data_IF_424305129929
#
_entry.id   IF_424305129929
#
_cell.length_a   1.000
_cell.length_b   1.000
_cell.length_c   1.000
_cell.angle_alpha   90.00
_cell.angle_beta   90.00
_cell.angle_gamma   90.00
#
_symmetry.space_group_name_H-M   'P 1'
#
loop_
_entity.id
_entity.type
_entity.pdbx_description
1 polymer ?
#
# COMPACT_ATOMS: atom_id res chain seq x y z
N UNK A 1 -2.99 3.27 -18.76
CA UNK A 1 -0.99 2.69 -18.35
C UNK A 1 -0.41 4.00 -19.04
N UNK A 2 -0.22 4.27 -19.97
CA UNK A 2 0.62 4.98 -20.98
C UNK A 2 0.35 6.59 -19.85
N UNK A 3 -1.04 6.97 -20.16
CA UNK A 3 -0.88 8.29 -19.59
C UNK A 3 -0.56 7.97 -18.08
N UNK A 4 -0.68 7.55 -17.58
CA UNK A 4 -0.97 7.55 -16.13
C UNK A 4 1.06 7.75 -15.23
N UNK A 5 1.68 6.55 -16.26
CA UNK A 5 2.63 6.25 -15.57
C UNK A 5 3.90 7.73 -15.46
N UNK A 6 3.80 8.54 -16.60
CA UNK A 6 4.92 10.02 -16.25
C UNK A 6 4.54 10.39 -15.08
N UNK A 7 2.76 10.94 -14.98
CA UNK A 7 2.34 11.66 -13.45
C UNK A 7 3.24 11.07 -12.47
N UNK A 8 2.62 10.01 -12.72
CA UNK A 8 2.92 8.64 -10.70
C UNK A 8 4.49 8.69 -10.77
N UNK A 9 5.78 9.07 -11.80
CA UNK A 9 7.37 9.45 -11.66
C UNK A 9 7.43 10.60 -11.44
N UNK A 10 6.70 11.17 -11.81
CA UNK A 10 6.61 13.27 -11.18
C UNK A 10 6.21 13.39 -9.71
N UNK A 11 4.99 12.84 -9.23
CA UNK A 11 4.79 12.67 -8.07
C UNK A 11 5.77 11.60 -7.08
N UNK A 12 6.24 10.73 -7.77
CA UNK A 12 7.39 9.83 -6.88
C UNK A 12 9.29 11.09 -6.90
N UNK A 13 9.16 11.83 -7.24
CA UNK A 13 10.30 12.91 -8.04
C UNK A 13 10.02 14.29 -7.00
N UNK A 14 8.74 14.63 -6.61
CA UNK A 14 8.44 15.58 -6.05
C UNK A 14 8.69 15.53 -4.47
N UNK A 15 8.34 14.18 -3.98
CA UNK A 15 7.98 13.44 -3.06
C UNK A 15 9.41 13.27 -2.34
N UNK A 16 10.27 12.94 -3.54
CA UNK A 16 11.69 12.59 -3.28
C UNK A 16 13.05 14.07 -2.65
N UNK A 17 12.63 14.94 -3.98
CA UNK A 17 13.00 16.39 -3.77
C UNK A 17 12.87 17.06 -2.10
N UNK A 18 11.47 17.05 -2.13
CA UNK A 18 11.20 17.99 -0.58
C UNK A 18 11.89 16.98 0.33
N UNK A 19 12.09 17.72 1.11
CA UNK A 19 13.02 16.62 2.69
C UNK A 19 12.13 16.69 3.57
N UNK A 20 10.86 17.99 3.25
CA UNK A 20 10.05 18.33 4.18
C UNK A 20 8.49 16.90 4.21
N UNK A 21 8.54 16.66 3.14
CA UNK A 21 7.51 15.40 2.82
C UNK A 21 8.09 14.15 3.51
N UNK A 22 9.60 13.72 3.33
CA UNK A 22 10.25 12.46 3.74
C UNK A 22 9.66 11.86 4.96
N UNK A 23 8.19 12.27 5.92
CA UNK A 23 7.62 11.56 6.96
C UNK A 23 7.87 10.06 6.78
N UNK A 24 7.06 9.33 7.65
CA UNK A 24 6.70 7.96 7.61
C UNK A 24 5.64 7.91 6.52
N UNK A 25 4.58 8.47 6.25
CA UNK A 25 4.04 8.85 5.11
C UNK A 25 4.32 9.30 3.74
N UNK A 26 5.35 10.08 3.74
CA UNK A 26 6.04 10.23 2.19
C UNK A 26 6.37 8.87 1.73
N UNK A 27 7.69 8.67 3.16
CA UNK A 27 8.62 6.92 2.34
C UNK A 27 7.81 5.90 2.19
N UNK A 28 6.28 5.70 2.66
CA UNK A 28 5.48 4.74 2.55
C UNK A 28 4.41 4.83 1.46
N UNK A 29 4.11 6.24 1.00
CA UNK A 29 3.90 6.64 -0.26
C UNK A 29 4.57 5.96 -1.51
N UNK A 30 5.90 6.53 -1.61
CA UNK A 30 7.04 6.61 -2.32
C UNK A 30 7.14 4.99 -2.90
N UNK A 31 6.90 4.33 -1.90
CA UNK A 31 7.40 2.87 -1.88
C UNK A 31 6.19 2.29 -3.36
N UNK A 32 4.99 2.57 -2.35
CA UNK A 32 3.74 2.20 -3.61
C UNK A 32 3.73 2.69 -4.88
N UNK A 33 3.75 4.31 -4.79
CA UNK A 33 3.99 4.89 -6.00
C UNK A 33 5.26 4.13 -6.98
N UNK A 34 6.23 3.94 -6.49
CA UNK A 34 7.51 3.15 -6.82
C UNK A 34 6.21 1.33 -7.67
N UNK A 35 6.55 0.72 -6.97
CA UNK A 35 6.23 -0.60 -6.80
C UNK A 35 4.87 -0.52 -8.30
N UNK A 36 3.86 0.48 -7.92
CA UNK A 36 2.42 0.82 -9.22
C UNK A 36 3.12 1.17 -10.49
N UNK A 37 4.25 2.16 -10.51
CA UNK A 37 4.96 2.21 -11.58
C UNK A 37 5.89 1.18 -12.17
N UNK A 38 6.51 0.52 -11.51
CA UNK A 38 6.88 -0.50 -12.04
C UNK A 38 6.07 -1.59 -12.66
N UNK A 39 5.15 -1.75 -12.44
CA UNK A 39 3.94 -2.82 -12.42
C UNK A 39 3.19 -2.84 -14.14
N UNK A 40 2.62 -0.93 -13.82
CA UNK A 40 2.52 -0.21 -15.12
C UNK A 40 3.14 -0.54 -16.05
N UNK A 41 4.51 -0.20 -16.24
CA UNK A 41 5.86 -0.13 -17.18
C UNK A 41 5.73 -1.36 -17.86
N UNK A 42 5.52 -2.74 -16.99
CA UNK A 42 5.86 -3.86 -17.14
C UNK A 42 4.63 -4.15 -18.27
N UNK A 43 3.23 -4.22 -17.47
CA UNK A 43 1.85 -3.90 -18.53
C UNK A 43 1.67 -3.93 -19.44
N UNK A 44 2.01 -2.21 -19.59
CA UNK A 44 2.43 -1.48 -21.01
C UNK A 44 2.99 -2.38 -22.10
N UNK A 45 3.99 -2.68 -21.49
CA UNK A 45 5.69 -3.71 -22.11
C UNK A 45 4.59 -5.20 -23.08
N UNK A 46 4.12 -5.22 -21.57
CA UNK A 46 2.60 -6.84 -22.51
C UNK A 46 2.11 -6.30 -22.99
N UNK A 47 1.43 -5.65 -22.79
CA UNK A 47 0.48 -5.22 -23.83
C UNK A 47 0.41 -4.21 -25.29
N UNK A 48 1.96 -3.86 -25.38
CA UNK A 48 2.09 -3.34 -26.91
C UNK A 48 2.66 -4.86 -27.48
N UNK A 49 3.37 -5.31 -27.18
CA UNK A 49 4.91 -6.31 -28.10
C UNK A 49 4.42 -7.50 -27.10
N UNK A 50 4.19 -7.98 -26.09
CA UNK A 50 3.53 -9.75 -25.67
C UNK A 50 3.66 -10.97 -26.86
N UNK A 51 3.42 -10.39 -27.54
CA UNK A 51 3.52 -11.59 -28.87
C UNK A 51 5.03 -11.77 -29.30
N UNK A 52 6.07 -11.29 -28.69
CA UNK A 52 7.20 -10.29 -29.55
C UNK A 52 8.53 -11.63 -28.23
N UNK A 53 7.86 -11.55 -26.94
CA UNK A 53 8.49 -11.73 -26.21
C UNK A 53 8.73 -13.28 -25.97
N UNK A 54 10.25 -13.77 -25.73
CA UNK A 54 10.52 -15.18 -25.40
C UNK A 54 9.83 -15.53 -24.10
N UNK A 55 9.52 -16.90 -24.00
CA UNK A 55 8.55 -17.82 -23.19
C UNK A 55 9.52 -17.52 -21.59
N UNK A 56 10.82 -17.72 -21.73
CA UNK A 56 11.29 -17.41 -20.34
C UNK A 56 11.18 -15.97 -19.72
N UNK A 57 11.14 -14.67 -20.80
CA UNK A 57 11.42 -13.25 -20.79
C UNK A 57 10.10 -13.12 -20.23
N UNK A 58 8.55 -13.65 -21.07
CA UNK A 58 7.49 -13.98 -20.51
C UNK A 58 6.62 -13.81 -19.20
N UNK A 59 7.55 -15.29 -18.45
CA UNK A 59 7.46 -15.82 -17.71
C UNK A 59 7.83 -14.78 -16.41
N UNK A 60 9.12 -14.37 -16.68
CA UNK A 60 9.95 -13.45 -15.58
C UNK A 60 8.76 -12.10 -15.59
N UNK A 61 8.46 -11.56 -16.50
CA UNK A 61 7.57 -10.55 -16.46
C UNK A 61 6.30 -10.11 -15.99
N UNK A 62 5.92 -11.79 -15.83
CA UNK A 62 4.68 -12.05 -15.47
C UNK A 62 4.73 -12.06 -13.90
N UNK A 63 5.75 -12.43 -13.23
CA UNK A 63 5.61 -12.60 -11.85
C UNK A 63 6.18 -11.42 -11.24
N UNK A 64 7.32 -10.50 -12.23
CA UNK A 64 7.46 -9.00 -12.05
C UNK A 64 6.13 -8.37 -11.70
N UNK A 65 5.03 -8.01 -12.56
CA UNK A 65 4.00 -7.91 -12.34
C UNK A 65 2.89 -8.11 -11.42
N UNK A 66 2.86 -9.76 -11.02
CA UNK A 66 2.49 -9.98 -9.78
C UNK A 66 2.65 -9.46 -8.45
N UNK A 67 4.41 -9.52 -8.36
CA UNK A 67 5.11 -9.05 -6.92
C UNK A 67 4.60 -7.57 -7.15
N UNK A 68 5.00 -6.88 -8.02
CA UNK A 68 4.79 -5.27 -8.17
C UNK A 68 3.25 -4.91 -7.52
N UNK A 69 2.23 -5.22 -7.92
CA UNK A 69 1.34 -5.59 -7.93
C UNK A 69 0.21 -5.35 -6.27
N UNK A 70 1.32 -6.88 -5.72
CA UNK A 70 0.85 -7.20 -4.39
C UNK A 70 1.08 -6.42 -3.25
N UNK A 71 2.78 -5.95 -3.97
CA UNK A 71 3.23 -5.11 -3.15
C UNK A 71 2.53 -3.65 -3.15
N UNK A 72 2.11 -3.26 -3.59
CA UNK A 72 1.07 -2.64 -4.39
C UNK A 72 0.14 -2.18 -3.40
N UNK A 73 -0.56 -3.41 -2.95
CA UNK A 73 -2.00 -3.34 -2.19
C UNK A 73 -1.23 -3.67 -0.90
N UNK A 74 0.02 -4.32 -0.67
CA UNK A 74 0.66 -4.38 0.84
C UNK A 74 0.69 -2.65 1.44
N UNK A 75 1.13 -1.97 0.68
CA UNK A 75 1.81 -0.50 0.96
C UNK A 75 0.12 0.14 0.97
N UNK A 76 -0.32 0.01 0.18
CA UNK A 76 -1.78 0.73 0.57
C UNK A 76 -2.53 0.46 1.50
N UNK A 77 -2.83 -0.43 2.37
CA UNK A 77 -2.83 -1.24 3.26
C UNK A 77 -2.21 -0.50 4.99
N UNK A 78 -0.70 -0.26 4.53
CA UNK A 78 0.19 0.02 5.32
C UNK A 78 -0.16 1.99 5.52
N UNK A 79 -0.33 2.87 3.85
CA UNK A 79 -0.93 3.60 4.51
C UNK A 79 -2.17 4.62 4.81
N UNK A 80 -3.14 3.30 4.63
CA UNK A 80 -4.78 3.11 5.32
C UNK A 80 -4.42 3.37 6.82
N UNK A 81 -3.65 2.11 7.22
CA UNK A 81 -3.30 1.72 8.97
C UNK A 81 -2.41 3.04 9.15
N UNK A 82 -1.73 3.72 8.28
CA UNK A 82 -0.81 4.85 8.96
C UNK A 82 -1.76 5.88 9.23
N UNK A 83 -2.42 6.69 8.04
CA UNK A 83 -3.38 7.60 8.21
C UNK A 83 -4.76 7.80 9.16
N UNK A 84 -4.91 6.52 9.21
CA UNK A 84 -5.60 6.07 10.29
C UNK A 84 -5.16 6.29 12.01
N UNK A 85 -3.79 5.70 11.89
CA UNK A 85 -3.25 6.02 13.49
C UNK A 85 -2.59 7.28 13.58
N UNK A 86 -2.56 8.46 12.66
CA UNK A 86 -2.49 9.76 12.52
C UNK A 86 -3.28 10.07 12.88
N UNK A 87 -4.51 10.18 12.32
CA UNK A 87 -6.49 10.87 12.83
C UNK A 87 -6.50 10.64 13.69
N UNK A 88 -6.33 9.43 14.69
CA UNK A 88 -6.49 8.67 16.23
C UNK A 88 -5.06 9.76 17.05
N UNK A 89 -4.24 9.91 16.83
CA UNK A 89 -3.59 10.16 17.99
C UNK A 89 -3.82 11.82 17.90
N UNK A 90 -3.71 12.41 16.41
CA UNK A 90 -4.42 13.75 16.70
C UNK A 90 -5.46 14.01 17.40
N UNK A 91 -6.60 13.43 17.22
CA UNK A 91 -8.33 13.62 17.55
C UNK A 91 -7.63 13.44 19.62
N UNK A 92 -7.09 12.37 19.76
CA UNK A 92 -6.86 12.20 21.43
C UNK A 92 -6.08 13.23 21.47
N UNK A 93 -5.13 13.47 21.03
CA UNK A 93 -4.53 14.93 21.85
C UNK A 93 -4.75 16.03 21.97
N UNK A 94 -6.00 16.40 20.73
CA UNK A 94 -6.66 17.80 20.67
C UNK A 94 -7.54 17.67 22.25
N UNK A 95 -8.49 16.72 22.37
CA UNK A 95 -8.98 17.03 23.15
C UNK A 95 -7.85 16.61 24.87
N UNK A 96 -7.08 16.33 25.16
CA UNK A 96 -6.25 16.15 26.22
C UNK A 96 -5.16 17.45 26.42
N UNK A 97 -5.97 18.17 25.79
CA UNK A 97 -4.87 19.61 25.90
C UNK A 97 -5.52 20.68 26.97
N UNK A 98 -6.66 20.57 27.27
CA UNK A 98 -7.54 20.75 27.73
C UNK A 98 -7.44 19.99 29.76
N UNK A 99 -6.97 18.90 29.66
CA UNK A 99 -6.82 18.88 30.85
C UNK A 99 -5.44 17.51 31.44
N UNK A 100 -4.24 19.04 31.59
CA UNK A 100 -3.23 18.67 31.84
C UNK A 100 -2.63 17.14 32.70
N UNK A 101 -2.10 16.40 32.70
CA UNK A 101 -1.22 15.64 33.27
C UNK A 101 -0.86 14.29 32.09
N UNK A 102 0.57 14.62 31.19
CA UNK A 102 1.82 14.08 30.72
C UNK A 102 1.15 12.35 30.42
N UNK A 103 0.51 12.19 29.54
CA UNK A 103 0.38 10.95 28.89
C UNK A 103 1.38 10.35 27.78
N UNK A 104 2.17 9.43 28.06
CA UNK A 104 2.83 9.12 26.98
C UNK A 104 1.80 8.22 25.49
N UNK A 105 1.55 8.82 24.74
CA UNK A 105 0.54 8.63 23.86
C UNK A 105 1.69 7.33 22.89
N UNK A 106 2.09 6.64 22.58
CA UNK A 106 2.32 5.34 22.23
C UNK A 106 3.13 6.04 20.46
N UNK A 107 4.33 6.84 20.93
CA UNK A 107 5.42 7.05 20.35
C UNK A 107 5.14 8.63 19.86
N UNK A 108 3.98 9.06 19.87
CA UNK A 108 4.10 11.02 19.82
C UNK A 108 4.47 11.96 20.82
N UNK A 109 4.81 12.94 20.43
CA UNK A 109 5.06 13.56 21.04
C UNK A 109 4.42 15.70 20.85
N UNK A 110 4.18 16.31 21.68
CA UNK A 110 3.85 17.11 21.57
C UNK A 110 4.94 18.29 21.40
N UNK A 111 5.33 18.79 20.42
CA UNK A 111 6.38 19.73 20.51
C UNK A 111 6.12 21.08 21.15
N UNK A 112 7.06 22.15 21.58
CA UNK A 112 6.70 23.59 22.45
C UNK A 112 5.91 24.19 21.30
N UNK A 113 5.82 23.72 19.98
CA UNK A 113 4.78 24.66 19.40
C UNK A 113 3.44 24.66 19.04
N UNK A 114 2.62 23.22 19.87
CA UNK A 114 1.82 22.55 19.52
C UNK A 114 1.59 21.51 18.44
N UNK A 115 2.70 21.35 17.85
CA UNK A 115 2.97 20.57 16.34
C UNK A 115 3.29 18.98 17.03
N UNK A 116 2.37 18.62 16.85
CA UNK A 116 2.59 16.85 17.28
C UNK A 116 3.35 15.90 16.28
N UNK A 117 4.41 15.32 16.60
CA UNK A 117 5.15 14.80 15.72
C UNK A 117 5.92 13.42 16.11
N UNK A 118 6.44 12.08 15.31
CA UNK A 118 6.73 11.04 15.95
C UNK A 118 8.30 11.09 15.96
N UNK A 119 9.08 11.04 16.89
CA UNK A 119 10.42 10.69 17.07
C UNK A 119 11.00 9.81 15.51
N UNK A 120 11.95 10.64 15.07
CA UNK A 120 12.78 9.79 13.94
C UNK A 120 13.25 8.71 14.40
N UNK A 121 13.68 8.06 15.90
CA UNK A 121 13.87 6.92 15.90
C UNK A 121 12.68 6.02 16.23
N UNK A 122 11.40 5.88 16.74
CA UNK A 122 10.09 5.72 16.49
C UNK A 122 9.91 5.48 14.97
N UNK A 123 9.72 6.55 13.99
CA UNK A 123 9.45 6.46 12.56
C UNK A 123 10.27 5.59 11.77
N UNK A 124 11.54 5.26 11.82
CA UNK A 124 12.39 4.34 11.53
C UNK A 124 12.01 3.10 11.63
N UNK A 125 12.03 2.66 13.25
CA UNK A 125 11.55 1.44 13.58
C UNK A 125 9.83 0.92 12.51
N UNK A 126 9.44 1.55 12.88
CA UNK A 126 7.54 1.59 12.00
C UNK A 126 8.04 1.28 10.38
N UNK A 127 8.60 1.98 9.75
CA UNK A 127 9.04 1.70 8.77
C UNK A 127 9.57 1.06 8.29
N UNK A 128 10.38 0.20 9.42
CA UNK A 128 11.16 -1.11 8.80
C UNK A 128 10.13 -2.37 9.15
N UNK A 129 9.68 -2.02 10.00
CA UNK A 129 8.67 -3.15 10.34
C UNK A 129 7.36 -3.24 9.06
N UNK A 130 6.49 -2.26 9.00
CA UNK A 130 5.77 -1.84 7.71
C UNK A 130 6.35 -2.20 6.65
N UNK A 131 7.74 -1.99 6.23
CA UNK A 131 8.63 -2.76 4.99
C UNK A 131 8.84 -4.30 4.45
N UNK A 132 8.90 -5.11 6.05
CA UNK A 132 9.23 -6.38 6.08
C UNK A 132 7.59 -7.11 5.70
N UNK A 133 6.85 -6.55 6.58
CA UNK A 133 5.28 -6.63 5.88
C UNK A 133 5.05 -6.88 4.49
N UNK A 134 5.47 -5.37 3.72
CA UNK A 134 4.50 -4.96 2.94
C UNK A 134 5.06 -5.73 1.43
N UNK A 135 6.48 -6.39 1.69
CA UNK A 135 7.64 -6.68 0.79
C UNK A 135 7.17 -8.35 0.43
N UNK A 136 7.32 -8.55 2.45
CA UNK A 136 7.67 -10.01 2.95
C UNK A 136 6.49 -11.22 2.74
N UNK A 137 5.33 -10.19 2.28
CA UNK A 137 3.58 -10.80 2.10
C UNK A 137 3.75 -11.03 0.80
N UNK A 138 3.89 -10.09 0.07
CA UNK A 138 4.01 -10.56 -1.54
C UNK A 138 5.31 -11.56 -2.18
N UNK A 139 6.30 -11.46 -1.80
CA UNK A 139 7.32 -12.69 -1.66
C UNK A 139 6.74 -13.90 -1.67
N UNK A 140 6.21 -14.05 -0.63
CA UNK A 140 5.76 -15.58 -0.01
C UNK A 140 4.64 -16.33 -0.88
N UNK A 141 3.65 -14.83 -1.42
CA UNK A 141 3.12 -15.53 -2.50
C UNK A 141 3.04 -15.66 -3.89
N UNK A 142 4.58 -14.94 -4.05
CA UNK A 142 5.44 -14.99 -5.03
C UNK A 142 6.20 -16.80 -5.27
N UNK A 143 6.54 -16.73 -4.24
CA UNK A 143 7.78 -18.01 -3.87
C UNK A 143 6.44 -19.11 -4.54
N UNK A 144 5.19 -19.13 -3.44
CA UNK A 144 4.50 -20.20 -3.78
C UNK A 144 3.61 -20.18 -4.93
N UNK A 145 3.59 -19.03 -5.70
CA UNK A 145 3.10 -19.23 -6.98
C UNK A 145 4.29 -19.95 -8.05
N UNK A 146 5.51 -19.02 -7.69
CA UNK A 146 6.51 -19.87 -9.07
C UNK A 146 6.74 -21.37 -8.32
N UNK A 147 6.75 -21.76 -7.14
CA UNK A 147 6.81 -23.52 -6.35
C UNK A 147 5.73 -24.28 -7.63
N UNK A 148 4.50 -23.69 -7.18
CA UNK A 148 3.32 -24.44 -8.23
C UNK A 148 3.56 -24.36 -9.68
N UNK A 149 4.04 -23.82 -10.41
CA UNK A 149 4.09 -23.36 -11.36
C UNK A 149 5.22 -24.43 -11.64
N UNK A 150 6.67 -24.64 -10.84
CA UNK A 150 7.65 -25.51 -11.62
C UNK A 150 7.10 -26.94 -10.74
N UNK A 151 6.21 -27.24 -10.30
CA UNK A 151 6.06 -28.45 -10.39
C UNK A 151 5.51 -29.06 -11.22
N UNK A 152 5.71 -30.19 -11.70
CA UNK A 152 5.34 -31.08 -12.44
C UNK A 152 4.46 -32.28 -12.10
N UNK A 153 4.19 -32.43 -10.88
CA UNK A 153 3.45 -33.59 -10.10
C UNK A 153 1.99 -32.90 -10.15
N UNK A 154 1.66 -31.39 -9.82
CA UNK A 154 0.24 -31.37 -9.91
C UNK A 154 -0.75 -31.05 -11.47
N UNK A 155 -1.73 -31.78 -11.85
CA UNK A 155 -2.59 -31.82 -12.40
C UNK A 155 -2.65 -30.37 -12.96
N UNK A 156 -3.19 -30.32 -14.67
CA UNK A 156 -3.25 -29.09 -15.28
C UNK A 156 -4.69 -28.40 -14.57
N UNK A 157 -5.36 -28.51 -13.48
CA UNK A 157 -6.52 -28.03 -12.62
C UNK A 157 -6.09 -26.69 -12.62
N UNK A 158 -7.13 -26.10 -11.88
CA UNK A 158 -7.58 -24.64 -10.94
C UNK A 158 -6.26 -23.89 -10.56
N UNK A 159 -5.11 -24.91 -10.42
CA UNK A 159 -3.86 -24.32 -9.90
C UNK A 159 -3.16 -23.94 -10.31
N UNK A 160 -2.90 -24.38 -11.69
CA UNK A 160 -1.88 -23.97 -12.72
C UNK A 160 -1.56 -23.12 -13.14
N UNK A 161 -0.68 -21.72 -12.78
CA UNK A 161 -0.35 -20.86 -13.85
C UNK A 161 -0.63 -20.56 -14.92
N UNK A 162 0.98 -21.36 -15.87
CA UNK A 162 0.66 -21.80 -16.96
C UNK A 162 1.07 -20.11 -17.78
N UNK A 163 2.50 -19.61 -17.01
CA UNK A 163 2.79 -18.43 -17.50
C UNK A 163 3.60 -18.71 -18.94
N UNK A 164 2.69 -18.08 -19.89
CA UNK A 164 3.63 -17.83 -21.11
C UNK A 164 3.16 -18.86 -22.26
N UNK A 165 2.15 -19.58 -21.95
CA UNK A 165 1.82 -20.79 -23.09
C UNK A 165 0.85 -20.39 -23.87
N UNK A 166 -0.03 -18.92 -24.05
CA UNK A 166 -0.42 -18.18 -25.39
C UNK A 166 -0.83 -16.82 -24.43
N UNK A 167 -0.29 -16.23 -23.75
CA UNK A 167 -0.05 -14.66 -23.40
C UNK A 167 0.64 -14.47 -22.25
N UNK A 168 1.60 -13.65 -22.12
CA UNK A 168 2.51 -13.05 -21.15
C UNK A 168 1.28 -12.70 -19.81
N UNK A 169 0.67 -13.59 -19.69
CA UNK A 169 0.08 -13.33 -17.86
C UNK A 169 -1.00 -15.13 -17.76
N UNK A 170 -1.82 -14.84 -17.11
CA UNK A 170 -2.15 -16.21 -16.19
C UNK A 170 -2.71 -16.56 -17.41
N UNK A 171 -2.95 -18.12 -17.94
CA UNK A 171 -3.13 -18.25 -19.12
C UNK A 171 -5.04 -18.74 -18.80
N UNK A 172 -5.30 -19.15 -17.35
CA UNK A 172 -6.43 -19.40 -17.34
C UNK A 172 -6.85 -17.84 -16.09
N UNK A 173 -8.47 -17.19 -16.12
CA UNK A 173 -9.03 -17.03 -15.28
C UNK A 173 -8.88 -17.25 -13.48
N UNK A 174 -9.07 -18.52 -13.60
CA UNK A 174 -9.27 -19.43 -12.85
C UNK A 174 -8.38 -19.72 -11.73
N UNK A 175 -7.15 -19.49 -12.76
CA UNK A 175 -5.86 -19.67 -11.54
C UNK A 175 -4.96 -18.52 -11.16
N UNK A 176 -5.43 -17.30 -11.71
CA UNK A 176 -5.14 -16.11 -11.41
C UNK A 176 -5.89 -15.26 -10.11
N UNK A 177 -7.31 -16.20 -9.80
CA UNK A 177 -7.72 -16.05 -8.42
C UNK A 177 -7.15 -16.34 -7.29
N UNK A 178 -6.92 -17.11 -6.58
CA UNK A 178 -6.19 -17.81 -5.25
C UNK A 178 -4.89 -16.80 -5.32
N UNK A 179 -3.90 -16.29 -6.23
CA UNK A 179 -2.93 -16.11 -6.47
C UNK A 179 -2.54 -14.65 -6.67
N UNK A 180 -3.82 -13.87 -7.30
CA UNK A 180 -3.82 -12.52 -7.50
C UNK A 180 -5.16 -11.99 -6.39
N UNK A 181 -5.81 -12.33 -7.53
CA UNK A 181 -7.23 -11.49 -7.04
C UNK A 181 -8.00 -11.44 -5.67
N UNK A 182 -7.81 -13.02 -4.82
CA UNK A 182 -7.48 -13.13 -4.00
C UNK A 182 -7.13 -12.19 -3.06
N UNK A 183 -6.01 -12.14 -2.67
CA UNK A 183 -5.44 -11.30 -2.05
C UNK A 183 -5.56 -10.25 -2.03
N UNK A 184 -5.64 -9.16 -3.69
CA UNK A 184 -5.80 -8.42 -3.56
C UNK A 184 -7.31 -7.72 -2.83
N UNK A 185 -8.45 -8.63 -3.11
CA UNK A 185 -9.74 -8.35 -2.69
C UNK A 185 -9.41 -8.17 -0.86
N UNK A 186 -8.72 -9.41 -0.77
CA UNK A 186 -8.84 -9.31 0.51
C UNK A 186 -7.94 -7.78 1.26
N UNK A 187 -6.99 -7.25 0.68
CA UNK A 187 -6.36 -5.97 0.78
C UNK A 187 -7.11 -4.94 0.43
N UNK A 188 -8.03 -4.84 -0.54
CA UNK A 188 -8.78 -4.00 -0.48
C UNK A 188 -10.27 -3.54 0.82
N UNK A 189 -10.28 -4.79 0.97
CA UNK A 189 -11.56 -5.07 1.91
C UNK A 189 -11.40 -4.31 3.41
N UNK A 190 -10.38 -5.08 3.56
CA UNK A 190 -9.60 -4.57 4.45
C UNK A 190 -9.46 -2.53 4.79
N UNK A 191 -8.88 -2.27 3.20
CA UNK A 191 -8.43 -0.85 3.28
C UNK A 191 -9.73 0.11 3.44
N UNK A 192 -11.01 -0.67 2.59
CA UNK A 192 -12.34 0.15 2.89
C UNK A 192 -12.62 0.15 4.19
N UNK A 193 -12.41 -0.95 5.17
CA UNK A 193 -12.75 -0.99 6.31
C UNK A 193 -12.20 0.23 7.56
N UNK A 194 -10.81 0.38 7.20
CA UNK A 194 -10.08 1.32 7.97
C UNK A 194 -10.32 2.93 7.45
N UNK A 195 -10.84 2.91 6.09
CA UNK A 195 -11.02 4.13 5.38
C UNK A 195 -13.01 4.90 5.73
N UNK A 196 -13.65 3.45 6.13
CA UNK A 196 -14.85 3.82 7.28
C UNK A 196 -14.72 4.45 8.03
N UNK A 197 -13.99 3.62 8.88
CA UNK A 197 -13.87 4.01 10.54
C UNK A 197 -12.95 5.31 10.61
N UNK A 198 -12.01 5.84 9.76
CA UNK A 198 -11.54 6.90 9.72
C UNK A 198 -12.39 7.98 9.31
N UNK A 199 -12.91 7.96 8.53
CA UNK A 199 -14.38 8.99 7.98
C UNK A 199 -15.43 9.14 8.82
N UNK A 200 -16.15 8.39 9.46
CA UNK A 200 -16.77 8.04 10.41
C UNK A 200 -16.20 8.89 12.06
N UNK A 201 -14.64 8.63 12.41
CA UNK A 201 -14.61 9.64 13.43
C UNK A 201 -13.79 11.13 13.24
N UNK A 202 -13.67 11.11 12.28
CA UNK A 202 -13.60 12.64 11.68
C UNK A 202 -15.00 13.04 11.74
N UNK A 203 -15.49 12.68 11.28
CA UNK A 203 -17.48 13.76 10.95
C UNK A 203 -18.12 13.60 12.12
N UNK A 204 -17.92 12.89 13.34
CA UNK A 204 -18.00 12.78 14.66
C UNK A 204 -17.61 13.67 15.20
N UNK A 205 -16.11 13.97 15.46
CA UNK A 205 -15.34 14.92 16.38
C UNK A 205 -15.51 16.67 15.61
N UNK A 206 -15.61 16.33 14.31
CA UNK A 206 -16.37 17.76 13.43
C UNK A 206 -17.55 18.32 14.03
N UNK A 207 -18.86 17.18 14.17
CA UNK A 207 -20.22 17.12 14.51
C UNK A 207 -20.03 17.87 15.96
N UNK A 208 -19.47 17.11 17.28
CA UNK A 208 -19.11 17.71 18.52
C UNK A 208 -18.77 19.12 18.85
N UNK A 209 -17.44 19.21 17.33
CA UNK A 209 -17.08 20.84 17.48
C UNK A 209 -18.00 21.67 17.54
N UNK A 210 -18.67 21.77 16.39
CA UNK A 210 -19.50 22.57 16.16
C UNK A 210 -20.80 22.77 17.20
N UNK A 211 -21.04 21.78 17.78
CA UNK A 211 -21.99 21.92 19.07
C UNK A 211 -21.63 22.84 19.92
N UNK A 212 -20.45 22.97 20.66
CA UNK A 212 -19.62 23.42 21.48
C UNK A 212 -19.27 24.88 21.03
N UNK A 213 -20.10 25.59 19.45
CA UNK A 213 -19.54 26.36 19.81
C UNK A 213 -21.21 28.04 19.96
N UNK A 214 -20.57 28.41 20.84
CA UNK A 214 -21.47 29.03 20.97
C UNK A 214 -22.56 29.96 20.19
N UNK A 215 -23.38 30.22 19.96
CA UNK A 215 -24.06 31.34 19.42
C UNK A 215 -23.66 32.38 19.65
N UNK A 216 -22.40 33.03 18.93
CA UNK A 216 -22.67 34.82 18.70
C UNK A 216 -23.72 34.88 18.54
N UNK A 217 -24.41 35.81 19.71
CA UNK A 217 -25.78 36.45 19.29
C UNK A 217 -24.68 38.70 19.45
#
# INVERSE_FOLDING_TARGET
LLISVPFLIITMLVYCLIPELRDLHGKSLVCYVLCFTVAYIFLAAVQLGGEAFDQDLCVVVAFVIQFSFLSCFSWLNVLSFNTWWNMEAHVTLQQHSEESSQNHYRGYMISKNNEVNMPKGNERRFFIFFSIYAWGCPLVILFVSMGVDLMPIIPSSYLKPNFGDNKCWFSSEEAELPYFYGPVAISIAINTVLFIFTACKVYCHGRRALRHKPRQM
#
